data_IF_830627200928
#
_entry.id   IF_830627200928
#
_cell.length_a   1.000
_cell.length_b   1.000
_cell.length_c   1.000
_cell.angle_alpha   90.00
_cell.angle_beta   90.00
_cell.angle_gamma   90.00
#
_symmetry.space_group_name_H-M   'P 1'
#
loop_
_entity.id
_entity.type
_entity.pdbx_description
1 polymer ?
#
# COMPACT_ATOMS: atom_id res chain seq x y z
N UNK A 1 -15.92 -13.87 -24.86
CA UNK A 1 -16.28 -14.99 -23.81
C UNK A 1 -15.06 -15.30 -23.31
N UNK A 2 -14.19 -15.08 -23.07
CA UNK A 2 -13.35 -14.68 -21.40
C UNK A 2 -13.88 -14.03 -20.56
N UNK A 3 -13.83 -15.08 -19.65
CA UNK A 3 -14.33 -14.31 -18.08
C UNK A 3 -12.82 -14.02 -17.33
N UNK A 4 -12.73 -12.95 -16.85
CA UNK A 4 -11.32 -12.79 -15.68
C UNK A 4 -12.12 -12.26 -14.37
N UNK A 5 -11.34 -13.11 -13.40
CA UNK A 5 -11.99 -12.60 -12.01
C UNK A 5 -10.41 -12.57 -11.29
N UNK A 6 -10.52 -11.80 -10.43
CA UNK A 6 -9.44 -10.99 -9.12
C UNK A 6 -9.93 -10.99 -7.83
N UNK A 7 -8.89 -11.83 -7.51
CA UNK A 7 -8.69 -11.86 -5.69
C UNK A 7 -7.71 -11.59 -4.85
N UNK A 8 -7.24 -11.63 -3.51
CA UNK A 8 -6.60 -11.62 -2.46
C UNK A 8 -5.32 -9.90 -3.02
N UNK A 9 -6.14 -8.62 -3.53
CA UNK A 9 -5.73 -7.15 -3.84
C UNK A 9 -4.78 -7.47 -2.57
N UNK A 10 -3.58 -7.15 -2.36
CA UNK A 10 -2.48 -7.03 -1.63
C UNK A 10 -1.20 -6.03 -1.90
N UNK A 11 -0.91 -5.30 -1.04
CA UNK A 11 0.48 -4.84 -0.86
C UNK A 11 1.34 -5.67 -1.13
N UNK A 12 2.20 -5.86 -1.91
CA UNK A 12 3.55 -6.73 -2.39
C UNK A 12 4.95 -5.76 -1.96
N UNK A 13 5.50 -5.57 -0.78
CA UNK A 13 6.57 -5.02 -0.22
C UNK A 13 7.88 -4.99 -1.54
N UNK A 14 8.11 -6.17 -1.98
CA UNK A 14 9.00 -6.45 -2.78
C UNK A 14 8.95 -6.16 -4.39
N UNK A 15 7.68 -5.33 -4.59
CA UNK A 15 7.35 -5.51 -5.62
C UNK A 15 7.07 -4.01 -6.01
N UNK A 16 7.05 -3.33 -4.59
CA UNK A 16 6.45 -2.06 -4.91
C UNK A 16 5.02 -1.85 -5.22
N UNK A 17 4.27 -2.58 -5.56
CA UNK A 17 2.95 -2.23 -5.66
C UNK A 17 1.86 -3.32 -5.29
N UNK A 18 0.93 -3.00 -5.91
CA UNK A 18 -0.54 -3.86 -5.43
C UNK A 18 -0.47 -5.04 -5.80
N UNK A 19 -0.21 -6.13 -5.68
CA UNK A 19 -0.77 -7.16 -6.62
C UNK A 19 -2.25 -8.17 -6.41
N UNK A 20 -2.81 -8.80 -7.22
CA UNK A 20 -3.51 -9.75 -6.86
C UNK A 20 -3.54 -11.31 -7.81
N UNK A 21 -4.16 -12.28 -7.65
CA UNK A 21 -4.50 -13.37 -8.47
C UNK A 21 -5.39 -13.21 -9.39
N UNK A 22 -5.18 -13.62 -10.38
CA UNK A 22 -6.40 -13.76 -11.78
C UNK A 22 -6.41 -15.03 -12.20
N UNK A 23 -7.66 -15.21 -12.09
CA UNK A 23 -8.20 -16.48 -13.00
C UNK A 23 -9.12 -16.00 -14.25
N UNK A 24 -8.79 -16.93 -15.70
CA UNK A 24 -9.17 -16.26 -16.66
C UNK A 24 -10.06 -17.44 -17.25
N UNK A 25 -11.05 -17.82 -17.33
CA UNK A 25 -12.04 -18.90 -17.98
C UNK A 25 -12.69 -18.42 -19.37
N UNK A 26 -12.86 -19.71 -20.04
CA UNK A 26 -13.64 -19.93 -21.82
C UNK A 26 -14.80 -20.44 -21.45
N UNK A 27 -15.58 -20.90 -21.23
CA UNK A 27 -17.11 -21.66 -21.68
C UNK A 27 -17.36 -21.91 -20.13
N UNK A 28 -16.38 -21.64 -19.12
CA UNK A 28 -16.52 -22.24 -17.70
C UNK A 28 -15.02 -23.31 -17.47
N UNK A 29 -14.04 -23.12 -18.68
CA UNK A 29 -12.96 -24.05 -18.20
C UNK A 29 -11.69 -23.22 -18.07
N UNK A 30 -11.32 -23.28 -16.96
CA UNK A 30 -9.92 -22.33 -16.51
C UNK A 30 -8.74 -22.70 -17.37
N UNK A 31 -8.68 -21.83 -18.18
CA UNK A 31 -7.57 -21.26 -19.39
C UNK A 31 -6.74 -20.84 -18.24
N UNK A 32 -6.27 -20.02 -17.45
CA UNK A 32 -5.18 -19.17 -16.27
C UNK A 32 -5.92 -19.59 -14.75
N UNK A 33 -5.45 -20.37 -14.27
CA UNK A 33 -6.03 -21.20 -12.41
C UNK A 33 -5.84 -20.10 -11.90
N UNK A 34 -4.25 -19.55 -11.76
CA UNK A 34 -4.17 -18.27 -10.88
C UNK A 34 -2.72 -17.99 -11.50
N UNK A 35 -2.66 -15.87 -11.72
CA UNK A 35 -1.42 -16.01 -12.01
C UNK A 35 -1.59 -14.42 -11.06
N UNK A 36 -0.20 -14.36 -10.63
CA UNK A 36 0.10 -12.84 -10.04
C UNK A 36 -0.09 -11.57 -10.94
N UNK A 37 -0.89 -10.98 -10.98
CA UNK A 37 -0.64 -9.58 -11.71
C UNK A 37 -0.73 -8.39 -11.00
N UNK A 38 -0.40 -7.26 -11.57
CA UNK A 38 -0.09 -5.69 -11.15
C UNK A 38 -1.41 -5.25 -11.14
N UNK A 39 -2.24 -4.98 -10.13
CA UNK A 39 -3.47 -4.12 -9.40
C UNK A 39 -4.16 -3.45 -10.07
N UNK A 40 -2.66 -2.21 -9.89
CA UNK A 40 -3.14 -1.19 -9.95
C UNK A 40 -3.75 -0.90 -11.15
N UNK A 41 -3.34 -1.13 -12.38
CA UNK A 41 -4.24 -0.96 -13.90
C UNK A 41 -5.42 -1.57 -13.64
N UNK A 42 -6.32 -2.50 -12.69
CA UNK A 42 -7.48 -2.58 -12.79
C UNK A 42 -8.21 -1.86 -11.78
N UNK A 43 -8.02 -1.78 -10.87
CA UNK A 43 -8.46 -0.66 -9.52
C UNK A 43 -7.67 0.03 -8.62
N UNK A 44 -7.11 1.47 -9.58
CA UNK A 44 -6.63 2.37 -8.94
C UNK A 44 -7.31 2.77 -7.85
N UNK A 45 -8.48 2.45 -7.16
CA UNK A 45 -8.58 3.71 -6.33
C UNK A 45 -8.43 2.26 -4.94
N UNK A 46 -9.06 1.06 -4.68
CA UNK A 46 -8.23 0.20 -3.97
C UNK A 46 -6.76 0.54 -3.86
N UNK A 47 -6.32 0.21 -5.13
CA UNK A 47 -4.52 0.34 -4.97
C UNK A 47 -3.85 1.66 -4.64
N UNK A 48 -4.96 2.80 -4.66
CA UNK A 48 -4.12 3.93 -3.91
C UNK A 48 -3.94 3.49 -2.39
N UNK A 49 -5.39 3.58 -2.09
CA UNK A 49 -5.77 2.94 -0.51
C UNK A 49 -4.56 2.37 -0.10
N UNK A 50 -4.16 1.25 -0.24
CA UNK A 50 -3.29 0.32 0.02
C UNK A 50 -1.92 0.39 -0.23
N UNK A 51 -2.18 1.58 -1.48
CA UNK A 51 -0.64 2.17 -1.13
C UNK A 51 -0.43 3.30 0.04
N UNK A 52 -1.66 4.37 0.17
CA UNK A 52 -1.16 4.94 0.86
C UNK A 52 -0.91 4.43 2.33
N UNK A 53 -1.73 2.86 3.03
CA UNK A 53 -1.56 2.73 3.76
C UNK A 53 -0.49 1.78 4.07
N UNK A 54 -0.23 1.19 3.51
CA UNK A 54 1.01 0.30 3.28
C UNK A 54 2.75 0.53 3.27
N UNK A 55 2.38 1.42 1.90
CA UNK A 55 4.17 1.69 1.23
C UNK A 55 4.49 3.30 2.31
N UNK A 56 3.03 4.37 2.15
CA UNK A 56 3.52 5.72 2.96
C UNK A 56 3.37 5.98 4.29
N UNK A 57 2.21 5.30 5.08
CA UNK A 57 2.08 5.13 6.45
C UNK A 57 2.83 4.01 7.44
N UNK A 58 2.74 2.80 6.93
CA UNK A 58 3.36 1.89 7.43
C UNK A 58 5.06 1.58 7.27
N UNK A 59 5.09 2.33 5.94
CA UNK A 59 6.40 2.49 5.70
C UNK A 59 6.97 1.43 5.09
N UNK A 60 6.17 0.57 4.59
CA UNK A 60 6.71 -0.66 3.63
C UNK A 60 7.03 -0.23 2.24
N UNK A 61 7.37 0.75 1.65
CA UNK A 61 7.85 1.07 0.28
C UNK A 61 9.63 1.22 0.02
N UNK A 62 10.36 0.48 -0.66
CA UNK A 62 11.23 0.22 -0.69
C UNK A 62 11.75 1.03 -1.85
N UNK A 63 11.61 2.42 -1.35
CA UNK A 63 12.23 3.15 -2.46
C UNK A 63 13.80 4.50 -2.56
N UNK A 64 13.99 4.62 -3.10
CA UNK A 64 15.68 6.22 -3.05
C UNK A 64 14.98 7.28 -3.16
N UNK A 65 13.52 7.68 -3.49
CA UNK A 65 13.01 8.98 -3.44
C UNK A 65 13.57 9.24 -2.19
N UNK A 66 13.86 10.54 -2.24
CA UNK A 66 14.97 11.28 -0.73
C UNK A 66 13.79 12.13 0.19
N UNK A 67 12.36 12.57 -0.24
CA UNK A 67 11.34 12.65 0.76
C UNK A 67 10.50 11.56 1.49
N UNK A 68 10.88 10.40 0.66
CA UNK A 68 10.36 9.39 1.58
C UNK A 68 11.62 8.98 2.73
N UNK A 69 12.32 8.84 2.44
CA UNK A 69 13.34 8.67 3.59
C UNK A 69 13.46 9.77 4.42
N UNK A 70 13.23 11.33 3.68
CA UNK A 70 13.15 12.47 4.68
C UNK A 70 12.04 12.41 5.71
N UNK A 71 11.10 11.81 5.29
CA UNK A 71 9.54 11.80 6.28
C UNK A 71 9.48 10.87 7.56
N UNK A 72 10.56 9.50 7.16
CA UNK A 72 10.42 8.54 7.67
C UNK A 72 11.41 8.87 9.17
N UNK A 73 12.71 9.62 8.68
CA UNK A 73 13.35 10.43 9.31
C UNK A 73 12.86 11.31 10.23
N UNK A 74 12.08 12.33 9.75
CA UNK A 74 11.32 13.47 10.42
C UNK A 74 10.42 12.23 11.52
N UNK A 75 9.95 11.43 11.25
CA UNK A 75 8.70 10.09 12.00
C UNK A 75 9.36 9.83 13.07
N UNK A 76 10.43 9.74 12.80
CA UNK A 76 11.31 9.03 13.53
C UNK A 76 11.75 10.09 15.30
N UNK A 77 12.58 11.10 14.49
CA UNK A 77 12.39 11.97 15.37
C UNK A 77 11.48 12.46 16.34
N UNK A 78 10.13 12.87 16.12
CA UNK A 78 9.32 13.39 16.62
C UNK A 78 8.52 12.24 17.72
N UNK A 79 8.66 10.64 17.05
CA UNK A 79 8.71 10.02 18.32
C UNK A 79 9.76 9.97 19.36
N UNK A 80 11.01 10.07 19.03
CA UNK A 80 11.71 10.17 20.19
C UNK A 80 11.64 11.51 21.09
N UNK A 81 11.43 12.35 20.24
CA UNK A 81 11.15 13.35 21.27
C UNK A 81 9.78 13.30 22.36
N UNK A 82 8.71 12.60 21.77
CA UNK A 82 7.72 12.48 22.77
C UNK A 82 7.90 11.73 23.80
N UNK A 83 8.60 10.43 23.65
CA UNK A 83 9.18 9.70 24.57
C UNK A 83 9.89 10.65 25.68
N UNK A 84 10.71 11.62 25.26
CA UNK A 84 11.88 12.25 26.06
C UNK A 84 10.19 13.30 27.14
N UNK A 85 9.49 13.55 25.84
CA UNK A 85 8.92 15.10 26.46
C UNK A 85 7.76 14.49 27.40
N UNK A 86 7.49 13.16 27.62
CA UNK A 86 6.14 12.71 27.95
C UNK A 86 4.62 13.45 27.63
N UNK A 87 4.81 14.05 26.55
CA UNK A 87 3.61 15.19 25.74
C UNK A 87 3.38 14.08 24.76
N UNK A 88 2.17 13.69 25.23
CA UNK A 88 1.55 12.38 24.07
C UNK A 88 0.62 13.01 23.05
N UNK A 89 0.21 14.48 22.71
CA UNK A 89 -0.04 15.05 21.88
C UNK A 89 0.13 15.36 20.60
N UNK A 90 1.31 14.92 20.02
CA UNK A 90 2.21 15.46 19.07
C UNK A 90 1.94 14.26 18.04
N UNK A 91 2.19 13.04 18.25
CA UNK A 91 1.48 11.85 17.36
C UNK A 91 0.42 12.08 16.92
N UNK A 92 0.49 12.06 15.51
CA UNK A 92 -0.63 12.24 14.41
C UNK A 92 -0.38 10.39 14.21
N UNK A 93 -2.23 10.13 14.03
CA UNK A 93 -1.91 8.07 14.28
C UNK A 93 -2.58 8.37 12.55
N UNK A 94 -2.29 6.72 12.39
CA UNK A 94 -2.20 6.33 11.08
C UNK A 94 -3.46 6.76 10.26
N UNK A 95 -4.48 6.81 10.77
CA UNK A 95 -5.30 7.19 9.92
C UNK A 95 -5.39 8.78 9.31
N UNK A 96 -5.21 9.88 10.25
CA UNK A 96 -5.09 11.22 10.16
C UNK A 96 -3.58 11.29 8.97
N UNK A 97 -2.67 10.30 9.11
CA UNK A 97 -1.46 10.10 7.80
C UNK A 97 -2.19 9.58 6.47
N UNK A 98 -3.10 9.00 6.81
CA UNK A 98 -3.70 8.38 5.43
C UNK A 98 -4.78 9.23 5.25
N UNK A 99 -5.47 10.17 5.73
CA UNK A 99 -6.32 10.97 4.93
C UNK A 99 -5.56 12.08 4.50
N UNK A 100 -4.07 12.29 4.82
CA UNK A 100 -3.90 13.75 4.81
C UNK A 100 -2.72 13.11 3.45
N UNK A 101 -2.82 11.87 3.07
CA UNK A 101 -2.21 11.63 1.99
C UNK A 101 -3.08 11.67 0.72
N UNK A 102 -4.46 10.54 1.02
CA UNK A 102 -5.68 10.82 0.59
C UNK A 102 -6.12 11.74 -0.32
N UNK A 103 -5.69 13.05 0.23
CA UNK A 103 -6.11 14.81 -0.06
C UNK A 103 -5.24 14.57 -1.67
#
# INVERSE_FOLDING_TARGET
>A
LLKRSYSEPHWERGQGAVMATEKVTVYGLPVVAARKVNYSQIDTALSRELFIRHALVEGDWQTRHAFFRENLKLRAEVEELEHKSRRRDILVDDETLFEFYDQ
#
